data_IF_502274580729
#
_entry.id   IF_502274580729
#
_cell.length_a   1.000
_cell.length_b   1.000
_cell.length_c   1.000
_cell.angle_alpha   90.00
_cell.angle_beta   90.00
_cell.angle_gamma   90.00
#
_symmetry.space_group_name_H-M   'P 1'
#
loop_
_entity.id
_entity.type
_entity.pdbx_description
1 polymer ?
#
# COMPACT_ATOMS: atom_id res chain seq x y z
N UNK A 1 -0.57 21.42 -5.15
CA UNK A 1 -0.94 21.26 -3.96
C UNK A 1 -2.11 20.74 -3.46
N UNK A 2 -3.43 21.91 -3.87
CA UNK A 2 -4.60 21.29 -3.15
C UNK A 2 -5.15 19.97 -3.87
N UNK A 3 -4.91 19.30 -4.83
CA UNK A 3 -5.54 17.92 -5.64
C UNK A 3 -4.70 16.98 -4.59
N UNK A 4 -3.16 16.98 -4.24
CA UNK A 4 -2.35 15.84 -4.03
C UNK A 4 -2.68 15.85 -2.54
N UNK A 5 -2.90 16.90 -1.82
CA UNK A 5 -3.08 16.91 -0.30
C UNK A 5 -4.70 15.88 -0.48
N UNK A 6 -5.66 16.39 -0.90
CA UNK A 6 -6.86 16.35 -1.17
C UNK A 6 -6.96 14.44 -1.21
N UNK A 7 -5.75 13.81 -2.14
CA UNK A 7 -5.77 12.24 -2.87
C UNK A 7 -5.05 12.09 -1.11
N UNK A 8 -4.25 12.29 -0.67
CA UNK A 8 -3.79 12.01 0.24
C UNK A 8 -4.58 11.46 1.71
N UNK A 9 -5.72 12.70 1.85
CA UNK A 9 -6.16 12.65 2.99
C UNK A 9 -7.63 11.59 2.68
N UNK A 10 -7.96 11.62 1.49
CA UNK A 10 -8.99 10.10 0.94
C UNK A 10 -8.34 8.78 1.22
N UNK A 11 -6.98 9.09 0.48
CA UNK A 11 -6.37 7.13 1.14
C UNK A 11 -6.26 7.31 3.14
N UNK A 12 -5.88 8.05 3.86
CA UNK A 12 -5.71 7.99 4.61
C UNK A 12 -7.50 7.63 5.75
N UNK A 13 -8.48 8.61 4.58
CA UNK A 13 -9.85 8.37 5.69
C UNK A 13 -10.17 6.77 5.30
N UNK A 14 -10.07 6.25 3.83
CA UNK A 14 -9.89 4.72 3.47
C UNK A 14 -9.44 3.73 3.96
N UNK A 15 -8.03 3.95 4.18
CA UNK A 15 -7.54 3.09 5.48
C UNK A 15 -7.81 2.88 6.45
N UNK A 16 -8.28 4.06 7.31
CA UNK A 16 -8.60 3.78 8.64
C UNK A 16 -10.00 3.47 9.15
N UNK A 17 -11.04 3.28 7.99
CA UNK A 17 -12.29 2.68 8.06
C UNK A 17 -11.74 1.15 7.69
N UNK A 18 -11.11 0.61 7.46
CA UNK A 18 -10.67 -0.95 7.60
C UNK A 18 -10.16 -1.06 9.01
N UNK A 19 -10.80 -2.18 9.51
CA UNK A 19 -11.17 -2.29 10.97
C UNK A 19 -10.14 -3.89 11.19
N UNK A 20 -10.18 -4.43 10.20
CA UNK A 20 -9.86 -6.40 9.89
C UNK A 20 -8.26 -5.91 9.25
N UNK A 21 -7.48 -6.66 9.30
CA UNK A 21 -5.93 -6.73 8.91
C UNK A 21 -6.12 -7.55 7.15
N UNK A 22 -7.50 -8.08 6.97
CA UNK A 22 -7.81 -8.41 5.33
C UNK A 22 -8.65 -7.37 5.10
N UNK A 23 -9.24 -6.40 5.50
CA UNK A 23 -9.88 -5.09 4.91
C UNK A 23 -8.71 -3.99 4.84
N UNK A 24 -8.08 -3.59 5.66
CA UNK A 24 -6.93 -2.80 5.54
C UNK A 24 -6.02 -3.33 4.14
N UNK A 25 -5.73 -4.46 4.01
CA UNK A 25 -4.93 -4.69 3.21
C UNK A 25 -5.37 -4.88 1.10
N UNK A 26 -6.94 -4.96 1.58
CA UNK A 26 -7.54 -5.10 0.37
C UNK A 26 -7.77 -3.83 0.45
N UNK A 27 -8.07 -2.07 1.21
CA UNK A 27 -7.71 -1.13 1.30
C UNK A 27 -6.85 -0.66 0.90
N UNK A 28 -5.77 -0.80 0.98
CA UNK A 28 -4.34 -0.34 0.55
C UNK A 28 -4.20 -1.14 -0.73
N UNK A 29 -4.25 -2.14 -1.19
CA UNK A 29 -3.34 -3.09 -2.54
C UNK A 29 -4.54 -2.00 -3.86
N UNK A 30 -6.12 -1.71 -3.22
CA UNK A 30 -7.03 -0.80 -4.14
C UNK A 30 -6.66 0.85 -4.39
N UNK A 31 -5.76 1.05 -3.23
CA UNK A 31 -5.16 2.71 -3.74
C UNK A 31 -4.13 2.86 -3.91
N UNK A 32 -3.20 1.55 -3.83
CA UNK A 32 -2.00 1.47 -4.29
C UNK A 32 -2.27 1.38 -6.27
N UNK A 33 -3.28 0.55 -6.76
CA UNK A 33 -3.84 0.27 -8.11
C UNK A 33 -4.13 1.70 -8.66
N UNK A 34 -4.96 2.64 -7.69
CA UNK A 34 -5.34 4.13 -8.35
C UNK A 34 -3.83 4.62 -8.45
N UNK A 35 -3.08 4.84 -7.65
CA UNK A 35 -1.67 5.76 -7.75
C UNK A 35 -0.91 5.09 -8.50
N UNK A 36 -0.85 3.84 -9.09
CA UNK A 36 0.39 3.18 -10.32
C UNK A 36 -0.61 3.71 -11.15
N UNK A 37 -1.92 3.92 -11.79
CA UNK A 37 -2.80 4.60 -12.45
C UNK A 37 -2.70 6.03 -12.94
N UNK A 38 -2.36 6.63 -11.66
CA UNK A 38 -2.04 7.88 -12.15
C UNK A 38 -0.94 7.93 -13.10
N UNK A 39 0.67 7.36 -12.48
CA UNK A 39 1.32 7.45 -12.95
C UNK A 39 1.25 6.79 -14.12
N UNK A 40 0.95 5.91 -14.36
CA UNK A 40 1.02 5.02 -15.70
C UNK A 40 0.37 5.93 -16.99
N UNK A 41 -0.77 6.40 -16.53
CA UNK A 41 -1.00 7.60 -17.42
C UNK A 41 -0.25 8.64 -17.81
N UNK A 42 0.49 9.19 -17.17
CA UNK A 42 1.44 10.47 -17.21
C UNK A 42 2.32 9.93 -17.95
N UNK A 43 2.75 8.97 -17.55
CA UNK A 43 4.03 8.04 -18.49
C UNK A 43 3.47 8.12 -20.11
N UNK A 44 2.33 7.90 -20.56
CA UNK A 44 1.81 7.89 -21.96
C UNK A 44 1.46 8.94 -22.06
N UNK A 45 1.35 9.91 -21.81
CA UNK A 45 0.94 11.26 -22.41
C UNK A 45 1.88 11.79 -23.16
N UNK A 46 1.51 11.36 -24.73
CA UNK A 46 2.41 12.03 -26.17
C UNK A 46 1.08 12.94 -26.73
N UNK A 47 -0.34 12.14 -27.05
CA UNK A 47 -1.13 12.79 -27.56
C UNK A 47 -2.39 12.21 -27.18
N UNK A 48 -4.19 12.87 -27.12
CA UNK A 48 -5.05 12.34 -27.03
C UNK A 48 -5.58 11.04 -28.12
N UNK A 49 -5.37 11.55 -29.16
CA UNK A 49 -5.59 10.50 -30.24
C UNK A 49 -4.36 9.30 -29.76
N UNK A 50 -3.20 9.25 -29.20
CA UNK A 50 -2.23 8.09 -28.59
C UNK A 50 -2.85 7.28 -27.45
N UNK A 51 -3.13 8.16 -26.67
CA UNK A 51 -4.20 7.45 -25.40
C UNK A 51 -4.99 6.53 -25.89
N UNK A 52 -5.89 6.89 -26.60
CA UNK A 52 -7.54 6.96 -26.96
C UNK A 52 -7.63 5.21 -27.64
N UNK A 53 -6.48 5.45 -29.05
CA UNK A 53 -5.86 4.22 -29.78
C UNK A 53 -4.56 3.21 -29.54
N UNK A 54 -4.17 3.64 -28.78
CA UNK A 54 -2.76 3.04 -28.41
C UNK A 54 -2.66 2.35 -26.86
N UNK A 55 -3.16 3.52 -25.78
CA UNK A 55 -3.27 3.57 -24.61
C UNK A 55 -3.87 2.81 -23.39
N UNK A 56 -5.25 3.06 -23.96
CA UNK A 56 -6.41 2.21 -23.71
C UNK A 56 -6.31 0.81 -23.75
N UNK A 57 -6.11 0.42 -25.14
CA UNK A 57 -6.41 -0.77 -25.15
C UNK A 57 -5.27 -1.68 -24.29
N UNK A 58 -4.04 -1.25 -23.63
CA UNK A 58 -2.98 -1.80 -23.18
C UNK A 58 -3.13 -1.66 -21.78
N UNK A 59 -4.38 -0.73 -21.10
CA UNK A 59 -4.69 -0.88 -19.57
C UNK A 59 -5.80 -1.36 -19.13
N UNK A 60 -6.39 -1.89 -20.51
CA UNK A 60 -8.00 -2.38 -20.26
C UNK A 60 -8.29 -3.48 -20.47
N UNK A 61 -9.30 -4.50 -19.87
CA UNK A 61 -9.59 -5.85 -20.10
C UNK A 61 -8.29 -6.78 -19.74
N UNK A 62 -8.06 -7.50 -21.36
CA UNK A 62 -6.76 -8.57 -21.36
C UNK A 62 -5.79 -7.47 -21.79
N UNK A 63 -5.30 -6.29 -21.97
CA UNK A 63 -4.17 -5.78 -22.29
C UNK A 63 -3.10 -6.25 -21.50
N UNK A 64 -2.17 -6.14 -22.08
CA UNK A 64 -0.88 -6.43 -21.16
C UNK A 64 -0.31 -5.55 -19.82
N UNK A 65 -0.91 -4.90 -19.80
CA UNK A 65 -0.48 -3.89 -18.72
C UNK A 65 -2.31 -3.45 -17.68
N UNK A 66 -3.07 -4.59 -18.17
CA UNK A 66 -4.29 -4.71 -17.15
C UNK A 66 -3.69 -5.38 -15.54
N UNK A 67 -3.07 -5.95 -15.71
CA UNK A 67 -2.26 -6.48 -14.47
C UNK A 67 -1.27 -5.36 -13.44
N UNK A 68 -2.23 -4.94 -11.94
CA UNK A 68 -1.56 -4.47 -11.13
C UNK A 68 -0.35 -4.74 -10.94
N UNK A 69 0.95 -6.14 -11.01
CA UNK A 69 1.85 -6.46 -10.47
C UNK A 69 2.55 -6.14 -12.22
N UNK A 70 2.25 -6.51 -13.23
CA UNK A 70 3.01 -6.03 -14.27
C UNK A 70 2.83 -4.32 -14.17
N UNK A 71 1.88 -3.19 -14.11
CA UNK A 71 1.83 -1.98 -14.31
C UNK A 71 2.55 -1.53 -12.78
N UNK A 72 2.71 -2.66 -12.05
CA UNK A 72 4.36 -1.92 -10.83
C UNK A 72 5.44 -2.00 -11.10
N UNK A 73 5.46 -2.67 -12.01
CA UNK A 73 7.04 -3.63 -12.53
C UNK A 73 7.37 -2.62 -13.97
N UNK A 74 6.59 -2.09 -14.75
CA UNK A 74 6.86 -0.90 -15.36
C UNK A 74 7.05 0.10 -15.14
N UNK A 75 6.59 0.68 -14.04
CA UNK A 75 7.14 2.24 -13.45
C UNK A 75 8.27 2.17 -12.56
N UNK A 76 8.66 0.79 -12.03
CA UNK A 76 9.90 0.32 -11.57
C UNK A 76 10.48 0.33 -12.82
N UNK A 77 10.47 -0.46 -13.78
CA UNK A 77 11.58 -0.50 -14.84
C UNK A 77 11.99 0.96 -15.71
N UNK A 78 11.21 1.76 -15.55
CA UNK A 78 11.14 3.27 -16.13
C UNK A 78 11.83 3.99 -15.09
N UNK A 79 12.27 3.59 -13.83
CA UNK A 79 12.47 4.48 -12.63
C UNK A 79 11.93 5.54 -12.19
N UNK A 80 10.55 5.34 -12.37
CA UNK A 80 9.59 6.66 -11.76
C UNK A 80 9.67 6.35 -10.27
N UNK A 81 9.91 4.87 -9.43
CA UNK A 81 9.35 4.63 -8.42
C UNK A 81 10.94 3.99 -7.73
N UNK A 82 11.32 3.72 -6.46
CA UNK A 82 12.14 3.33 -5.88
C UNK A 82 12.14 2.26 -5.50
N UNK A 83 13.49 1.54 -5.54
CA UNK A 83 13.35 -0.39 -5.29
C UNK A 83 12.47 -0.58 -3.98
N UNK A 84 12.40 0.33 -2.82
CA UNK A 84 11.89 0.34 -2.05
C UNK A 84 10.98 0.51 -2.19
N UNK A 85 10.12 1.62 -2.43
CA UNK A 85 8.44 1.59 -2.66
C UNK A 85 7.95 0.20 -3.81
N UNK A 86 8.97 0.10 -4.58
CA UNK A 86 8.75 -1.30 -5.87
C UNK A 86 8.46 -2.39 -4.15
N UNK A 87 9.79 -3.13 -3.71
CA UNK A 87 9.30 -3.94 -2.62
C UNK A 87 8.19 -3.83 -2.01
N UNK A 88 7.84 -2.76 -1.15
CA UNK A 88 6.65 -2.38 -0.30
C UNK A 88 5.47 -2.60 -1.50
N UNK A 89 5.32 -2.30 -2.25
CA UNK A 89 4.18 -2.32 -3.00
C UNK A 89 3.96 -3.83 -3.45
N UNK A 90 5.13 -4.70 -4.01
CA UNK A 90 5.02 -6.13 -4.10
C UNK A 90 4.60 -6.72 -2.77
N UNK A 91 5.17 -6.54 -1.42
CA UNK A 91 4.87 -7.27 -0.25
C UNK A 91 2.86 -6.94 0.46
N UNK A 92 2.67 -5.84 0.10
CA UNK A 92 1.29 -5.47 0.34
C UNK A 92 0.45 -6.48 -0.93
N UNK A 93 0.63 -6.26 -1.82
CA UNK A 93 0.48 -6.94 -2.68
C UNK A 93 0.40 -8.91 -2.36
N UNK A 94 1.38 -9.07 -2.06
CA UNK A 94 1.50 -10.48 -1.59
C UNK A 94 0.72 -10.74 -0.66
N UNK A 95 0.53 -9.85 0.50
CA UNK A 95 -0.02 -10.44 2.15
C UNK A 95 -1.52 -10.40 1.33
N UNK A 96 -1.76 -9.36 0.68
CA UNK A 96 -3.45 -9.49 0.41
C UNK A 96 -3.34 -10.71 -0.33
N UNK A 97 -2.59 -11.01 -1.20
CA UNK A 97 -3.36 -12.55 -2.09
C UNK A 97 -3.17 -13.69 -1.03
N UNK A 98 -2.43 -13.43 -0.33
CA UNK A 98 -1.82 -14.97 0.78
C UNK A 98 -3.44 -14.50 1.59
N UNK A 99 -3.64 -13.62 1.92
CA UNK A 99 -5.29 -13.49 3.15
C UNK A 99 -6.08 -13.91 2.43
N UNK A 100 -6.15 -14.10 1.02
CA UNK A 100 -7.64 -13.84 0.05
C UNK A 100 -7.71 -15.57 0.17
N UNK A 101 -6.83 -16.42 -0.15
CA UNK A 101 -7.13 -17.76 -0.06
C UNK A 101 -7.12 -18.10 1.65
N UNK A 102 -6.47 -17.54 2.82
CA UNK A 102 -6.82 -18.12 3.94
C UNK A 102 -8.09 -17.44 4.95
N UNK A 103 -8.65 -18.48 5.44
CA UNK A 103 -9.88 -17.96 6.03
C UNK A 103 -9.78 -17.55 7.41
N UNK A 104 -8.49 -17.87 8.14
CA UNK A 104 -8.02 -17.02 9.13
C UNK A 104 -8.73 -15.96 9.43
N UNK A 105 -8.94 -14.64 10.46
CA UNK A 105 -9.05 -13.58 11.07
C UNK A 105 -7.61 -13.04 12.00
N UNK A 106 -7.13 -12.85 11.14
CA UNK A 106 -5.78 -12.20 12.19
C UNK A 106 -6.04 -10.41 12.41
N UNK A 107 -5.36 -10.70 13.76
CA UNK A 107 -5.08 -8.99 14.16
C UNK A 107 -3.87 -8.42 14.10
N UNK A 108 -3.78 -7.09 14.17
CA UNK A 108 -2.85 -6.40 13.82
C UNK A 108 -1.44 -6.64 14.59
N UNK A 109 -1.46 -7.51 15.72
CA UNK A 109 -0.67 -7.96 16.65
C UNK A 109 -0.26 -9.36 16.71
N UNK A 110 -0.84 -9.82 15.67
CA UNK A 110 -0.14 -11.43 15.68
C UNK A 110 0.92 -11.75 14.47
N UNK A 111 2.03 -12.48 14.63
CA UNK A 111 3.32 -12.59 14.79
C UNK A 111 3.52 -13.02 13.38
N UNK A 112 2.08 -13.50 12.78
CA UNK A 112 2.03 -13.15 11.12
C UNK A 112 2.05 -12.24 10.06
N UNK A 113 1.36 -10.62 10.76
CA UNK A 113 1.46 -10.22 10.68
C UNK A 113 2.27 -8.99 10.79
N UNK A 114 2.64 -8.98 12.12
CA UNK A 114 3.94 -8.21 12.34
C UNK A 114 4.96 -7.88 11.77
N UNK A 115 5.50 -10.02 11.50
CA UNK A 115 6.49 -10.44 10.82
C UNK A 115 6.90 -9.46 9.62
N UNK A 116 5.71 -9.97 8.52
CA UNK A 116 6.09 -8.87 7.22
C UNK A 116 5.65 -7.17 7.07
N UNK A 117 4.81 -7.13 8.04
CA UNK A 117 4.97 -5.66 8.42
C UNK A 117 6.40 -4.42 8.87
N UNK A 118 7.02 -5.79 9.55
CA UNK A 118 8.21 -5.06 10.04
C UNK A 118 9.25 -5.07 9.22
N UNK A 119 8.71 -5.60 7.86
CA UNK A 119 9.78 -6.11 6.48
C UNK A 119 9.58 -4.86 6.09
N UNK A 120 8.68 -4.13 5.87
CA UNK A 120 8.31 -3.12 5.14
C UNK A 120 9.06 -1.44 5.18
N UNK A 121 9.87 -0.84 4.20
CA UNK A 121 10.81 0.00 3.94
C UNK A 121 9.67 1.70 4.75
N UNK A 122 8.92 1.47 4.46
CA UNK A 122 7.84 2.74 4.40
C UNK A 122 7.54 2.58 5.82
N UNK A 123 8.10 1.82 7.25
CA UNK A 123 7.49 1.55 8.11
C UNK A 123 8.82 1.67 9.31
N UNK A 124 9.04 2.87 9.54
CA UNK A 124 10.69 3.42 9.76
C UNK A 124 11.00 2.72 11.26
N UNK A 125 9.52 2.14 12.51
CA UNK A 125 9.47 1.67 13.27
C UNK A 125 8.08 1.06 13.59
N UNK A 126 8.45 -0.08 13.92
CA UNK A 126 7.50 -0.98 14.74
C UNK A 126 6.67 -0.16 16.12
N UNK A 127 5.95 -0.26 16.89
CA UNK A 127 6.01 0.28 18.52
C UNK A 127 6.62 -1.07 18.69
N UNK A 128 7.28 -0.70 20.42
CA UNK A 128 7.32 -1.75 20.67
C UNK A 128 6.76 -2.78 21.49
N UNK A 129 7.01 -3.91 21.40
CA UNK A 129 5.54 -4.64 22.29
C UNK A 129 5.72 -4.59 23.83
N UNK A 130 4.44 -4.18 24.69
CA UNK A 130 4.57 -4.12 26.09
C UNK A 130 4.69 -5.03 26.84
N UNK A 131 5.29 -4.61 28.03
CA UNK A 131 4.86 -5.94 28.70
C UNK A 131 3.65 -6.44 29.42
N UNK A 132 2.58 -7.07 28.49
CA UNK A 132 1.41 -7.58 29.12
C UNK A 132 1.47 -8.30 30.63
N UNK A 133 0.16 -7.47 30.99
CA UNK A 133 0.05 -8.22 32.21
C UNK A 133 -0.69 -9.84 32.40
N UNK A 134 -0.28 -10.52 33.11
CA UNK A 134 -0.36 -12.14 33.09
C UNK A 134 -2.01 -12.37 33.93
N UNK A 135 -2.63 -13.16 33.22
CA UNK A 135 -3.95 -13.62 34.16
C UNK A 135 -2.91 -13.89 35.69
N UNK A 136 -3.72 -13.22 36.13
CA UNK A 136 -3.66 -13.09 38.19
C UNK A 136 -2.09 -11.76 39.05
N UNK A 137 -2.00 -11.23 37.53
CA UNK A 137 -1.46 -9.75 37.53
C UNK A 137 -2.74 -8.76 37.73
N UNK A 138 -3.46 -8.87 37.02
CA UNK A 138 -4.69 -7.54 37.02
C UNK A 138 -6.06 -8.84 37.10
N UNK A 139 -7.01 -7.74 36.66
CA UNK A 139 -8.34 -7.83 35.65
C UNK A 139 -7.87 -8.25 34.49
N UNK A 140 -9.04 -9.23 34.20
CA UNK A 140 -9.38 -9.44 32.77
C UNK A 140 -9.24 -8.31 31.44
N UNK A 141 -10.19 -7.28 32.06
CA UNK A 141 -10.42 -6.25 31.62
C UNK A 141 -9.28 -5.59 31.29
N UNK A 142 -8.61 -5.24 31.70
CA UNK A 142 -7.52 -4.27 32.24
C UNK A 142 -6.12 -4.98 31.13
N UNK A 143 -6.45 -6.57 31.03
CA UNK A 143 -5.31 -7.64 30.16
C UNK A 143 -5.80 -7.52 28.80
N UNK A 144 -7.09 -7.28 28.57
CA UNK A 144 -7.97 -6.66 27.35
C UNK A 144 -7.36 -5.32 26.44
N UNK A 145 -8.18 -4.43 27.73
CA UNK A 145 -7.16 -3.32 27.43
C UNK A 145 -6.05 -2.73 26.97
N UNK A 146 -5.05 -2.97 27.53
CA UNK A 146 -3.49 -3.26 27.14
C UNK A 146 -3.48 -3.90 25.66
N UNK A 147 -3.98 -5.11 25.61
CA UNK A 147 -3.87 -5.17 24.35
C UNK A 147 -4.61 -4.69 22.72
N UNK A 148 -5.93 -4.51 23.10
CA UNK A 148 -6.67 -3.26 22.22
C UNK A 148 -6.00 -2.10 21.77
N UNK A 149 -5.39 -1.30 23.21
CA UNK A 149 -4.23 -0.54 22.64
C UNK A 149 -3.21 -0.72 22.31
N UNK A 150 -2.59 -1.57 22.18
CA UNK A 150 -1.46 -2.07 21.55
C UNK A 150 -1.60 -2.66 20.43
N UNK A 151 -2.68 -2.90 20.05
CA UNK A 151 -3.12 -3.01 18.31
C UNK A 151 -3.98 -2.04 17.61
N UNK A 152 -4.23 -0.94 18.11
CA UNK A 152 -4.60 0.15 17.96
C UNK A 152 -3.27 1.01 17.63
N UNK A 153 -2.23 1.19 18.22
CA UNK A 153 -1.17 1.86 17.95
C UNK A 153 -0.57 1.04 16.87
N UNK A 154 0.09 -0.20 16.68
CA UNK A 154 0.48 -0.92 15.01
C UNK A 154 -0.56 -0.77 14.42
N UNK A 155 -2.25 -0.66 14.36
CA UNK A 155 -2.71 -0.12 13.17
C UNK A 155 -2.73 1.42 12.94
N UNK A 156 -2.21 1.73 13.74
CA UNK A 156 -2.20 3.68 13.44
C UNK A 156 -0.93 4.11 12.47
N UNK A 157 0.45 3.18 12.81
CA UNK A 157 1.38 3.14 12.37
C UNK A 157 1.10 2.56 11.14
N UNK A 158 0.67 1.82 10.50
CA UNK A 158 0.83 1.05 9.38
C UNK A 158 -0.41 2.50 8.66
N UNK A 159 -1.40 2.33 9.21
CA UNK A 159 -2.00 3.67 8.41
C UNK A 159 -1.31 4.89 8.10
N UNK A 160 -0.42 4.94 9.01
CA UNK A 160 0.49 6.14 8.65
C UNK A 160 1.26 6.08 7.51
N UNK A 161 2.16 4.96 7.86
CA UNK A 161 3.40 4.54 6.62
C UNK A 161 2.80 3.95 5.36
N UNK A 162 1.60 3.58 5.41
CA UNK A 162 1.31 2.88 4.19
C UNK A 162 0.09 4.71 2.89
N UNK A 163 -0.33 5.15 4.11
CA UNK A 163 -0.74 6.59 4.00
C UNK A 163 0.09 7.32 2.75
N UNK A 164 1.36 7.31 3.33
CA UNK A 164 2.81 8.11 3.03
C UNK A 164 3.16 7.73 1.82
N UNK A 165 3.36 6.23 1.93
CA UNK A 165 3.74 5.17 0.37
C UNK A 165 2.88 5.89 -0.40
N UNK A 166 1.89 5.59 -0.49
CA UNK A 166 0.41 5.40 -1.70
C UNK A 166 0.70 7.29 -2.00
N UNK A 167 0.89 8.44 -0.75
CA UNK A 167 0.53 9.62 -1.36
C UNK A 167 2.19 9.80 -2.16
N UNK A 168 3.02 9.50 -1.38
CA UNK A 168 4.30 9.96 -2.27
C UNK A 168 4.24 8.90 -3.55
N UNK A 169 4.12 7.84 -3.97
CA UNK A 169 3.63 7.07 -5.39
C UNK A 169 2.64 7.73 -6.24
N UNK A 170 1.64 8.09 -5.73
CA UNK A 170 0.86 8.97 -6.68
C UNK A 170 1.46 10.45 -7.05
N UNK A 171 2.23 10.86 -6.45
CA UNK A 171 3.35 12.16 -6.57
C UNK A 171 4.37 12.73 -7.39
N UNK A 172 4.79 11.01 -7.52
CA UNK A 172 5.95 11.29 -8.66
C UNK A 172 6.29 11.32 -10.21
N UNK A 173 6.74 11.77 -10.70
CA UNK A 173 6.58 13.03 -12.31
C UNK A 173 7.95 11.96 -12.67
N UNK A 174 7.19 11.22 -13.52
CA UNK A 174 8.13 10.05 -14.70
C UNK A 174 9.01 11.32 -15.23
N UNK A 175 10.31 10.95 -15.16
CA UNK A 175 11.37 12.09 -15.90
C UNK A 175 11.09 11.42 -17.30
N UNK A 176 10.94 12.35 -18.08
CA UNK A 176 10.62 12.42 -19.51
C UNK A 176 11.50 11.54 -19.98
N UNK A 177 11.61 10.25 -20.87
CA UNK A 177 11.97 8.93 -21.27
C UNK A 177 13.23 10.18 -22.11
N UNK A 178 14.52 10.63 -21.40
CA UNK A 178 15.67 10.50 -22.43
C UNK A 178 15.08 9.62 -23.94
N UNK A 179 15.05 10.61 -25.29
CA UNK A 179 15.78 9.43 -26.43
C UNK A 179 17.02 8.68 -26.39
N UNK A 180 16.94 6.92 -25.89
CA UNK A 180 17.94 5.87 -25.92
C UNK A 180 19.08 7.32 -27.08
N UNK A 181 20.20 7.38 -26.73
CA UNK A 181 21.16 7.65 -27.25
C UNK A 181 21.33 6.22 -27.86
N UNK A 182 21.63 6.08 -29.27
CA UNK A 182 21.86 4.59 -29.70
C UNK A 182 23.83 5.44 -29.98
#
# INVERSE_FOLDING_TARGET
>A
MEKAQAFENRVLEKLNAGKTVRSFLMTAVELLAEALDILVVQVFRKDDYAVKYAVEPLLTGTGPLGDLSVRLKLIYALGVISRHEYEDAELLMALREELNYDGEEYRFTDDEILGPFGELHCVTELPPVPTFLKPGEADESLIAMQRQRYQQIVRSTMVLSITGLIAHISNQQPSRLSPVKK
#
